data_IF_910179501555
#
_entry.id   IF_910179501555
#
_cell.length_a   1.000
_cell.length_b   1.000
_cell.length_c   1.000
_cell.angle_alpha   90.00
_cell.angle_beta   90.00
_cell.angle_gamma   90.00
#
_symmetry.space_group_name_H-M   'P 1'
#
loop_
_entity.id
_entity.type
_entity.pdbx_description
1 polymer ?
#
# COMPACT_ATOMS: atom_id res chain seq x y z
N UNK A 1 -62.75 11.24 -3.95
CA UNK A 1 -61.68 10.80 -3.34
C UNK A 1 -60.19 10.62 -3.82
N UNK A 2 -59.72 11.60 -4.39
CA UNK A 2 -58.63 11.49 -5.02
C UNK A 2 -57.40 10.87 -4.82
N UNK A 3 -57.08 9.89 -5.37
CA UNK A 3 -55.56 8.64 -5.66
C UNK A 3 -54.86 9.69 -6.42
N UNK A 4 -53.53 10.09 -5.63
CA UNK A 4 -52.43 10.36 -6.46
C UNK A 4 -51.82 9.59 -7.29
N UNK A 5 -51.96 9.32 -8.41
CA UNK A 5 -50.63 8.98 -9.04
C UNK A 5 -49.07 9.91 -10.05
N UNK A 6 -48.32 9.89 -8.73
CA UNK A 6 -47.11 10.44 -9.21
C UNK A 6 -46.24 10.05 -10.39
N UNK A 7 -45.81 10.29 -11.33
CA UNK A 7 -44.90 9.61 -12.46
C UNK A 7 -43.63 10.55 -11.28
N UNK A 8 -42.90 9.72 -11.05
CA UNK A 8 -41.46 10.04 -10.85
C UNK A 8 -40.62 9.75 -11.87
N UNK A 9 -40.53 11.05 -13.18
CA UNK A 9 -39.64 11.05 -14.39
C UNK A 9 -38.32 11.02 -13.70
N UNK A 10 -37.11 10.11 -14.64
CA UNK A 10 -36.18 10.58 -14.28
C UNK A 10 -35.58 11.60 -15.08
N UNK A 11 -35.38 12.49 -14.81
CA UNK A 11 -35.12 14.07 -14.89
C UNK A 11 -33.63 14.07 -15.98
N UNK A 12 -33.43 13.14 -17.41
CA UNK A 12 -32.23 13.77 -17.94
C UNK A 12 -31.63 14.82 -17.95
N UNK A 13 -30.33 15.17 -17.38
CA UNK A 13 -29.59 16.12 -17.15
C UNK A 13 -29.43 17.17 -18.48
N UNK A 14 -29.70 18.20 -18.54
CA UNK A 14 -29.75 19.06 -20.04
C UNK A 14 -28.39 19.20 -19.97
N UNK A 15 -27.39 19.40 -20.51
CA UNK A 15 -26.06 19.56 -20.99
C UNK A 15 -25.80 20.86 -21.14
N UNK A 16 -25.88 21.50 -20.38
CA UNK A 16 -25.63 22.89 -20.46
C UNK A 16 -24.60 22.89 -21.55
N UNK A 17 -24.63 23.66 -22.63
CA UNK A 17 -23.71 23.65 -23.47
C UNK A 17 -23.01 24.79 -23.51
N UNK A 18 -22.07 25.04 -22.70
CA UNK A 18 -21.46 25.78 -22.20
C UNK A 18 -20.09 26.50 -23.48
N UNK A 19 -20.39 27.69 -23.89
CA UNK A 19 -19.94 28.04 -25.02
C UNK A 19 -18.52 27.72 -24.82
N UNK A 20 -17.56 26.51 -25.78
CA UNK A 20 -15.69 26.61 -25.29
C UNK A 20 -15.50 27.82 -25.95
N UNK A 21 -14.67 28.69 -25.09
CA UNK A 21 -14.23 30.02 -25.44
C UNK A 21 -13.09 29.38 -26.22
N UNK A 22 -12.84 30.00 -27.45
CA UNK A 22 -11.73 29.94 -28.32
C UNK A 22 -10.52 29.88 -27.16
N UNK A 23 -9.78 29.03 -27.32
CA UNK A 23 -8.14 28.80 -26.47
C UNK A 23 -7.58 29.87 -27.46
N UNK A 24 -7.42 30.81 -26.60
CA UNK A 24 -6.35 31.80 -27.11
C UNK A 24 -5.22 31.47 -27.31
N UNK A 25 -4.63 31.19 -28.57
CA UNK A 25 -3.61 31.08 -29.04
C UNK A 25 -2.82 31.15 -28.38
N UNK A 26 -1.83 30.07 -27.87
CA UNK A 26 -0.83 30.44 -26.78
C UNK A 26 0.30 31.25 -27.41
N UNK A 27 0.84 32.31 -27.62
CA UNK A 27 2.36 32.22 -28.09
C UNK A 27 3.08 31.36 -27.42
N UNK A 28 3.97 30.94 -28.56
CA UNK A 28 5.31 29.89 -28.38
C UNK A 28 6.15 30.33 -27.16
N UNK A 29 6.15 29.41 -26.18
CA UNK A 29 6.53 29.92 -24.81
C UNK A 29 8.01 28.98 -25.61
N UNK A 30 9.01 29.75 -25.10
CA UNK A 30 10.37 29.59 -25.69
C UNK A 30 10.86 28.17 -24.53
N UNK A 31 10.85 27.08 -25.12
CA UNK A 31 10.64 25.78 -24.48
C UNK A 31 12.31 25.72 -23.78
N UNK A 32 13.31 26.87 -23.39
CA UNK A 32 14.11 27.25 -22.91
C UNK A 32 14.13 28.50 -21.49
N UNK A 33 12.69 29.04 -21.62
CA UNK A 33 13.03 29.89 -20.69
C UNK A 33 13.26 29.37 -19.41
N UNK A 34 13.40 30.36 -18.59
CA UNK A 34 13.50 29.65 -17.10
C UNK A 34 12.67 29.08 -16.44
N UNK A 35 11.33 29.25 -16.67
CA UNK A 35 9.97 28.80 -16.22
C UNK A 35 9.72 27.42 -16.85
N UNK A 36 9.88 27.43 -18.02
CA UNK A 36 9.48 26.36 -18.95
C UNK A 36 10.79 24.49 -18.19
N UNK A 37 12.03 25.37 -18.07
CA UNK A 37 12.85 24.52 -17.33
C UNK A 37 12.99 23.94 -16.25
N UNK A 38 12.30 25.28 -14.65
CA UNK A 38 11.64 24.84 -13.24
C UNK A 38 10.31 23.91 -13.91
N UNK A 39 9.57 23.83 -14.68
CA UNK A 39 8.15 22.96 -14.76
C UNK A 39 8.88 21.49 -15.42
N UNK A 40 9.99 21.63 -16.23
CA UNK A 40 10.30 20.12 -16.39
C UNK A 40 11.31 19.62 -15.58
N UNK A 41 11.57 20.30 -14.22
CA UNK A 41 12.16 19.30 -13.32
C UNK A 41 10.83 19.54 -12.37
N UNK A 42 10.32 19.83 -12.27
CA UNK A 42 8.97 19.67 -10.80
C UNK A 42 7.93 18.55 -11.84
N UNK A 43 8.02 18.53 -13.22
CA UNK A 43 7.60 17.38 -14.06
C UNK A 43 8.20 16.00 -13.52
N UNK A 44 9.85 16.12 -13.65
CA UNK A 44 10.44 14.65 -13.38
C UNK A 44 10.52 14.60 -11.79
N UNK A 45 10.53 15.38 -10.97
CA UNK A 45 10.15 14.96 -9.70
C UNK A 45 8.69 13.94 -9.54
N UNK A 46 7.71 15.17 -9.83
CA UNK A 46 6.50 14.22 -9.56
C UNK A 46 6.20 13.13 -10.16
N UNK A 47 6.58 12.66 -11.87
CA UNK A 47 6.69 11.04 -12.14
C UNK A 47 7.79 10.42 -11.38
N UNK A 48 8.92 10.71 -10.78
CA UNK A 48 9.35 9.83 -10.27
C UNK A 48 8.78 9.45 -8.86
N UNK A 49 8.07 10.37 -8.67
CA UNK A 49 7.11 9.90 -6.71
C UNK A 49 6.19 9.11 -7.56
N UNK A 50 5.42 9.31 -8.63
CA UNK A 50 4.20 8.50 -8.80
C UNK A 50 4.87 6.85 -9.16
N UNK A 51 5.68 7.16 -9.78
CA UNK A 51 6.22 5.82 -10.13
C UNK A 51 7.11 4.97 -8.88
N UNK A 52 7.17 5.69 -8.17
CA UNK A 52 7.77 5.01 -6.52
C UNK A 52 5.81 4.44 -5.74
N UNK A 53 5.51 5.44 -5.90
CA UNK A 53 3.84 5.24 -5.06
C UNK A 53 3.27 3.91 -5.73
N UNK A 54 3.20 4.04 -7.61
CA UNK A 54 2.86 3.00 -7.76
C UNK A 54 3.63 1.38 -7.50
N UNK A 55 5.21 1.26 -7.30
CA UNK A 55 5.64 0.31 -6.80
C UNK A 55 5.18 -0.20 -5.58
N UNK A 56 5.37 1.01 -4.47
CA UNK A 56 4.58 0.20 -3.35
C UNK A 56 3.43 0.03 -3.38
N UNK A 57 2.21 0.52 -3.88
CA UNK A 57 0.81 0.17 -4.19
C UNK A 57 0.72 -1.34 -4.82
N UNK A 58 1.59 -1.78 -5.35
CA UNK A 58 1.38 -3.49 -5.90
C UNK A 58 2.76 -4.50 -5.16
N UNK A 59 3.39 -4.27 -3.95
CA UNK A 59 3.95 -4.69 -2.72
C UNK A 59 2.79 -4.44 -1.97
N UNK A 60 2.22 -3.44 -1.87
CA UNK A 60 1.26 -3.46 -0.65
C UNK A 60 0.16 -4.35 -1.00
N UNK A 61 -0.33 -4.30 -2.10
CA UNK A 61 -1.27 -5.64 -2.64
C UNK A 61 -0.73 -7.20 -2.48
N UNK A 62 0.16 -6.99 -2.94
CA UNK A 62 1.06 -8.24 -2.68
C UNK A 62 0.81 -8.81 -1.57
N UNK A 63 1.34 -7.91 -0.60
CA UNK A 63 1.09 -7.92 1.04
C UNK A 63 -0.17 -8.89 1.96
N UNK A 64 -1.15 -7.63 0.83
CA UNK A 64 -2.46 -8.00 1.35
C UNK A 64 -3.03 -9.19 0.64
N UNK A 65 -2.40 -10.29 0.04
CA UNK A 65 -2.99 -10.74 -0.68
C UNK A 65 -2.69 -11.96 -0.02
N UNK A 66 -1.44 -12.46 0.31
CA UNK A 66 -0.42 -13.42 1.12
C UNK A 66 -0.55 -12.93 2.48
N UNK A 67 -1.38 -12.35 3.15
CA UNK A 67 -1.52 -11.93 4.71
C UNK A 67 -3.06 -12.84 4.91
N UNK A 68 -3.82 -12.16 4.00
CA UNK A 68 -5.52 -12.99 3.48
C UNK A 68 -5.16 -14.70 3.47
N UNK A 69 -4.25 -15.15 2.92
CA UNK A 69 -4.11 -16.16 2.52
C UNK A 69 -3.39 -17.14 3.67
N UNK A 70 -2.92 -16.50 4.52
CA UNK A 70 -2.13 -17.08 6.00
C UNK A 70 -3.60 -16.91 6.82
N UNK A 71 -4.24 -15.85 6.94
CA UNK A 71 -5.31 -15.60 7.81
C UNK A 71 -6.28 -17.13 7.69
N UNK A 72 -6.74 -17.17 6.43
CA UNK A 72 -7.35 -18.49 6.06
C UNK A 72 -6.53 -19.67 6.05
N UNK A 73 -5.40 -20.06 5.84
CA UNK A 73 -4.90 -21.02 6.31
C UNK A 73 -4.75 -21.28 7.72
N UNK A 74 -4.58 -20.45 8.82
CA UNK A 74 -4.68 -20.20 10.09
C UNK A 74 -6.30 -20.43 10.96
N UNK A 75 -7.51 -20.32 9.64
CA UNK A 75 -8.53 -20.82 9.82
C UNK A 75 -9.05 -22.46 9.93
N UNK A 76 -8.01 -22.94 9.09
CA UNK A 76 -8.08 -24.53 8.71
C UNK A 76 -7.29 -25.36 10.02
N UNK A 77 -7.29 -24.58 11.42
CA UNK A 77 -6.58 -25.60 12.09
C UNK A 77 -8.18 -25.57 12.97
N UNK A 78 -8.51 -27.45 13.21
CA UNK A 78 -9.46 -27.56 13.53
C UNK A 78 -9.43 -29.04 15.01
N UNK A 79 -8.17 -29.24 14.93
CA UNK A 79 -7.60 -30.16 16.37
C UNK A 79 -6.27 -29.90 16.10
N UNK A 80 -5.65 -30.54 17.27
CA UNK A 80 -4.29 -30.12 17.81
C UNK A 80 -3.21 -31.34 16.99
N UNK A 81 -4.19 -32.10 16.17
CA UNK A 81 -2.54 -33.17 15.37
C UNK A 81 -1.95 -31.90 14.03
N UNK A 82 -3.17 -30.98 13.65
CA UNK A 82 -2.82 -30.31 12.31
C UNK A 82 -2.37 -29.24 12.77
N UNK A 83 -2.24 -28.93 14.00
CA UNK A 83 -1.76 -26.94 14.09
C UNK A 83 -0.37 -27.02 13.98
N UNK A 84 0.51 -27.73 14.42
CA UNK A 84 1.87 -27.40 14.48
C UNK A 84 2.37 -27.82 12.68
N UNK A 85 2.10 -27.93 12.41
CA UNK A 85 2.01 -28.11 10.71
C UNK A 85 1.48 -26.81 9.86
N UNK A 86 0.41 -26.48 10.46
CA UNK A 86 -0.57 -25.60 9.96
C UNK A 86 0.17 -24.27 10.46
N UNK A 87 0.73 -24.34 11.79
CA UNK A 87 1.76 -22.95 12.31
C UNK A 87 2.75 -22.79 11.82
N UNK A 88 3.82 -23.88 11.06
CA UNK A 88 4.87 -24.00 10.70
C UNK A 88 4.29 -23.42 9.46
N UNK A 89 4.09 -23.63 8.35
CA UNK A 89 3.37 -23.79 7.19
C UNK A 89 2.95 -21.95 7.16
N UNK A 90 2.32 -21.53 7.67
CA UNK A 90 1.84 -20.04 8.46
C UNK A 90 3.29 -18.85 8.26
N UNK A 91 4.07 -19.30 8.91
CA UNK A 91 5.12 -18.84 9.59
C UNK A 91 6.14 -18.43 8.02
N UNK A 92 5.46 -19.89 7.45
CA UNK A 92 7.15 -19.61 6.38
C UNK A 92 6.22 -18.60 5.56
N UNK A 93 4.96 -18.60 5.33
CA UNK A 93 4.30 -17.84 4.37
C UNK A 93 4.49 -16.29 4.44
N UNK A 94 4.25 -16.04 6.29
CA UNK A 94 4.63 -14.70 6.71
C UNK A 94 6.35 -14.33 7.03
N UNK A 95 7.17 -15.03 6.63
CA UNK A 95 8.57 -14.39 6.74
C UNK A 95 8.76 -14.16 4.76
N UNK A 96 7.49 -14.70 3.89
CA UNK A 96 7.86 -14.30 2.79
C UNK A 96 7.10 -12.79 2.65
N UNK A 97 5.41 -12.70 3.55
CA UNK A 97 5.44 -11.23 3.81
C UNK A 97 6.43 -10.04 4.43
N UNK A 98 7.25 -10.99 5.46
CA UNK A 98 8.39 -9.96 6.00
C UNK A 98 9.61 -9.34 4.76
N UNK A 99 9.73 -10.82 3.89
CA UNK A 99 10.41 -10.23 2.66
C UNK A 99 10.07 -9.07 1.83
N UNK A 100 8.26 -8.69 1.29
CA UNK A 100 7.89 -7.96 0.61
C UNK A 100 8.06 -6.51 1.45
N UNK A 101 7.65 -6.58 3.26
CA UNK A 101 7.90 -5.12 3.79
C UNK A 101 9.38 -4.60 4.03
N UNK A 102 10.44 -5.52 3.67
CA UNK A 102 11.70 -5.23 3.74
C UNK A 102 12.22 -4.70 2.08
N UNK A 103 11.37 -5.02 1.08
CA UNK A 103 11.13 -4.26 -0.41
C UNK A 103 10.25 -2.84 -0.13
N UNK A 104 9.44 -2.58 0.72
CA UNK A 104 8.77 -1.57 0.86
C UNK A 104 9.98 -0.79 2.02
N UNK A 105 10.50 -0.94 2.69
CA UNK A 105 11.17 -0.55 3.48
C UNK A 105 12.69 0.18 2.54
N UNK A 106 13.03 -0.45 1.83
CA UNK A 106 14.55 -0.28 0.82
C UNK A 106 13.59 0.91 -0.35
N UNK A 107 12.34 0.97 -0.70
CA UNK A 107 12.06 2.10 -1.68
C UNK A 107 11.66 3.23 -1.18
N UNK A 108 11.03 3.03 0.68
CA UNK A 108 10.89 4.27 1.38
C UNK A 108 12.39 4.55 2.22
N UNK A 109 13.68 4.10 2.11
CA UNK A 109 14.53 4.46 2.78
C UNK A 109 15.32 5.71 2.13
N UNK A 110 15.19 7.11 2.63
CA UNK A 110 15.35 8.24 2.36
C UNK A 110 14.42 9.16 2.10
N UNK A 111 13.20 8.83 1.85
CA UNK A 111 11.90 9.68 1.96
C UNK A 111 10.89 10.13 3.28
N UNK A 112 10.07 10.79 2.66
CA UNK A 112 9.15 11.14 4.04
C UNK A 112 8.44 10.26 3.90
N UNK A 113 8.19 9.02 5.24
CA UNK A 113 7.66 8.09 5.40
C UNK A 113 5.81 8.70 5.31
N UNK A 114 4.99 9.78 5.91
CA UNK A 114 3.85 9.85 5.69
C UNK A 114 3.54 10.63 4.45
N UNK A 115 4.01 10.81 3.54
CA UNK A 115 4.08 11.12 2.29
C UNK A 115 3.46 9.85 1.44
N UNK A 116 4.01 8.49 1.35
CA UNK A 116 3.85 7.12 1.01
C UNK A 116 2.63 5.91 1.99
N UNK A 117 2.73 6.45 3.15
CA UNK A 117 1.57 6.05 4.03
C UNK A 117 0.43 5.42 3.16
N UNK A 118 0.05 6.27 2.24
CA UNK A 118 -1.36 5.33 1.44
C UNK A 118 -1.24 4.52 0.89
N UNK A 119 0.40 4.64 0.41
CA UNK A 119 0.28 3.39 -0.56
C UNK A 119 0.04 2.03 0.26
N UNK A 120 0.48 2.10 1.29
CA UNK A 120 1.26 0.65 1.77
C UNK A 120 -0.04 0.37 3.18
N UNK A 121 -0.59 1.41 3.62
CA UNK A 121 -0.95 0.84 5.09
C UNK A 121 -2.17 -0.39 5.03
N UNK A 122 -2.60 -0.86 3.99
CA UNK A 122 -3.65 -1.55 4.16
C UNK A 122 -2.88 -2.58 3.36
N UNK A 123 -1.61 -2.98 2.99
CA UNK A 123 -0.72 -4.25 3.38
C UNK A 123 -0.23 -4.57 4.70
N UNK A 124 0.25 -3.51 5.26
CA UNK A 124 0.35 -3.10 6.82
C UNK A 124 -0.43 -3.87 7.67
N UNK A 125 -1.74 -3.10 7.71
CA UNK A 125 -2.72 -3.54 8.15
C UNK A 125 -3.44 -4.98 8.40
N UNK A 126 -3.26 -5.69 7.22
CA UNK A 126 -3.39 -7.27 6.67
C UNK A 126 -2.65 -7.92 7.70
N UNK A 127 -1.00 -7.44 7.15
CA UNK A 127 0.10 -7.99 8.05
C UNK A 127 -0.09 -8.17 9.78
N UNK A 128 0.00 -6.60 10.26
CA UNK A 128 -0.65 -6.92 11.49
C UNK A 128 -1.70 -7.84 11.84
N UNK A 129 -2.91 -8.07 11.29
CA UNK A 129 -3.81 -8.66 11.30
C UNK A 129 -3.52 -10.45 11.57
N UNK A 130 -2.76 -10.42 10.45
CA UNK A 130 -2.14 -11.94 10.21
C UNK A 130 -1.51 -12.52 11.47
N UNK A 131 -0.01 -11.73 11.45
CA UNK A 131 0.40 -12.07 12.51
C UNK A 131 -0.08 -11.93 13.89
N UNK A 132 -0.61 -11.22 14.34
CA UNK A 132 -1.71 -10.92 15.78
C UNK A 132 -2.52 -12.30 15.71
N UNK A 133 -3.66 -12.80 15.08
CA UNK A 133 -3.88 -13.51 14.57
C UNK A 133 -3.31 -15.60 15.08
N UNK A 134 -2.28 -15.39 14.06
CA UNK A 134 -1.27 -16.30 14.82
C UNK A 134 -0.94 -16.55 15.88
N UNK A 135 -0.43 -15.41 16.37
CA UNK A 135 0.49 -15.40 17.90
C UNK A 135 -0.90 -15.32 18.53
N UNK A 136 -1.85 -15.17 18.84
CA UNK A 136 -3.24 -15.68 19.54
C UNK A 136 -3.59 -16.76 19.37
N UNK A 137 -3.18 -17.38 18.72
CA UNK A 137 -3.82 -19.00 18.02
C UNK A 137 -2.34 -19.71 18.92
N UNK A 138 -1.53 -19.59 18.97
CA UNK A 138 -0.07 -19.75 19.84
C UNK A 138 0.06 -19.32 21.52
N UNK A 139 0.01 -18.67 21.86
CA UNK A 139 0.11 -17.83 23.02
C UNK A 139 -1.60 -17.36 23.69
N UNK A 140 -2.54 -17.52 23.72
CA UNK A 140 -3.55 -16.78 23.93
C UNK A 140 -4.17 -15.45 24.19
N UNK A 141 -2.87 -14.68 23.97
CA UNK A 141 -2.15 -13.29 24.16
C UNK A 141 -2.55 -12.60 23.16
N UNK A 142 -2.57 -11.28 22.90
CA UNK A 142 -2.40 -10.20 21.95
C UNK A 142 -0.57 -10.02 21.96
N UNK A 143 -0.20 -10.17 20.93
CA UNK A 143 1.28 -9.02 20.23
C UNK A 143 1.20 -7.99 20.06
N UNK A 144 2.01 -7.32 21.32
CA UNK A 144 2.48 -5.78 21.16
C UNK A 144 2.82 -5.56 19.85
N UNK A 145 2.87 -3.92 19.88
CA UNK A 145 3.10 -3.19 18.43
C UNK A 145 4.80 -3.39 18.42
N UNK A 146 5.62 -3.44 19.82
CA UNK A 146 7.27 -2.99 20.04
C UNK A 146 7.83 -4.75 19.37
N UNK A 147 6.65 -6.03 19.55
CA UNK A 147 6.84 -7.53 19.09
C UNK A 147 6.87 -7.50 17.59
N UNK A 148 5.78 -6.98 16.89
CA UNK A 148 5.91 -6.99 15.62
C UNK A 148 6.66 -5.90 15.05
N UNK A 149 7.53 -5.07 15.36
CA UNK A 149 7.98 -3.80 15.22
C UNK A 149 9.39 -4.56 15.21
N UNK A 150 10.10 -5.62 16.07
CA UNK A 150 11.34 -6.47 16.39
C UNK A 150 11.25 -7.13 15.02
N UNK A 151 10.16 -8.19 14.38
CA UNK A 151 10.23 -8.83 13.34
C UNK A 151 10.73 -7.90 12.06
N UNK A 152 10.09 -6.81 12.10
CA UNK A 152 10.74 -5.96 10.56
C UNK A 152 11.89 -5.25 10.91
N UNK A 153 12.66 -5.26 11.47
CA UNK A 153 13.73 -4.46 11.63
C UNK A 153 15.09 -6.23 11.21
N UNK A 154 15.13 -5.46 9.94
CA UNK A 154 16.11 -5.88 8.85
C UNK A 154 17.80 -5.83 8.50
N UNK A 155 18.65 -6.06 9.25
CA UNK A 155 19.86 -6.57 8.99
C UNK A 155 20.56 -6.34 7.45
N UNK A 156 21.10 -5.59 6.91
CA UNK A 156 21.96 -5.67 5.59
C UNK A 156 23.28 -5.57 5.89
N UNK A 157 23.64 -7.55 5.74
CA UNK A 157 25.14 -8.12 5.84
C UNK A 157 25.77 -7.08 4.78
N UNK A 158 26.38 -6.06 3.86
CA UNK A 158 26.89 -5.87 2.89
C UNK A 158 28.28 -6.37 3.35
N UNK A 159 29.33 -6.88 2.35
CA UNK A 159 30.33 -7.49 2.57
C UNK A 159 31.27 -6.59 2.33
N UNK A 160 31.40 -5.58 3.43
CA UNK A 160 32.69 -4.86 3.92
C UNK A 160 32.11 -3.40 3.94
N UNK A 161 31.07 -2.87 3.73
CA UNK A 161 30.18 -1.75 4.11
C UNK A 161 29.18 -2.11 5.56
N UNK A 162 29.41 -0.88 5.99
CA UNK A 162 28.65 -0.18 7.40
C UNK A 162 27.10 -0.75 7.01
N UNK A 163 26.70 -1.81 8.31
CA UNK A 163 25.22 -2.72 8.44
C UNK A 163 24.33 -1.12 8.23
N UNK A 164 23.55 -1.45 7.46
CA UNK A 164 22.13 -0.35 7.06
C UNK A 164 21.32 -1.48 8.15
N UNK A 165 20.78 -0.74 9.23
CA UNK A 165 19.34 -1.42 9.34
C UNK A 165 18.36 -0.43 9.17
N UNK A 166 17.20 -1.32 8.42
CA UNK A 166 16.11 -0.83 7.62
C UNK A 166 15.51 -1.42 8.41
N UNK A 167 14.62 -0.27 8.69
CA UNK A 167 13.19 -0.47 9.31
C UNK A 167 11.44 0.56 8.15
N UNK A 168 10.69 -0.18 8.91
CA UNK A 168 9.56 0.71 8.79
C UNK A 168 8.59 1.49 9.85
#
# INVERSE_FOLDING_TARGET
MSGKEGPGGFRKRKHDNFPHNQRREGKDVSSSSPVMLAFKSFQQELDARHDKYERLVKLSRDITVESKRTIFLLHRITSAPDMEEILTESEIKLDGVRQKILQVAQELSGEDMHQFHRAVTTGLQEYVEAVSFQHFIKTRSLISMEEINKQLTFTTEDSGKESKTVRI
#
